data_IF_484800705437
#
_entry.id   IF_484800705437
#
_cell.length_a   1.000
_cell.length_b   1.000
_cell.length_c   1.000
_cell.angle_alpha   90.00
_cell.angle_beta   90.00
_cell.angle_gamma   90.00
#
_symmetry.space_group_name_H-M   'P 1'
#
loop_
_entity.id
_entity.type
_entity.pdbx_description
1 polymer ?
#
# COMPACT_ATOMS: atom_id res chain seq x y z
N UNK A 1 0.82 22.55 15.23
CA UNK A 1 1.44 23.06 13.98
C UNK A 1 2.51 21.91 13.39
N UNK A 2 3.44 21.23 13.66
CA UNK A 2 4.66 20.68 13.72
C UNK A 2 3.81 18.97 12.94
N UNK A 3 2.35 18.61 13.27
CA UNK A 3 1.69 17.58 12.64
C UNK A 3 1.25 17.96 11.61
N UNK A 4 0.21 19.36 11.44
CA UNK A 4 -0.12 19.72 10.52
C UNK A 4 0.76 19.96 9.05
N UNK A 5 1.70 20.83 9.57
CA UNK A 5 2.80 20.46 8.95
C UNK A 5 3.54 19.47 8.02
N UNK A 6 3.42 18.17 8.46
CA UNK A 6 4.12 16.81 8.33
C UNK A 6 2.70 16.37 7.22
N UNK A 7 1.64 16.96 7.90
CA UNK A 7 0.25 16.13 6.94
C UNK A 7 0.09 16.71 5.45
N UNK A 8 0.51 18.38 5.22
CA UNK A 8 0.12 18.58 3.94
C UNK A 8 1.85 18.50 3.17
N UNK A 9 3.22 18.47 3.75
CA UNK A 9 3.87 17.62 3.72
C UNK A 9 3.62 16.18 2.33
N UNK A 10 3.01 15.60 3.26
CA UNK A 10 2.80 14.06 2.99
C UNK A 10 1.32 14.27 1.83
N UNK A 11 0.43 14.95 1.71
CA UNK A 11 0.07 15.58 0.69
C UNK A 11 0.47 16.12 -0.75
N UNK A 12 1.42 16.92 -0.40
CA UNK A 12 2.12 17.42 -1.49
C UNK A 12 2.56 16.27 -2.14
N UNK A 13 3.35 15.57 -1.22
CA UNK A 13 4.72 14.03 -1.96
C UNK A 13 3.61 13.34 -2.51
N UNK A 14 2.67 12.93 -1.71
CA UNK A 14 1.60 12.02 -2.51
C UNK A 14 1.26 12.62 -3.97
N UNK A 15 0.69 13.79 -4.10
CA UNK A 15 0.34 14.01 -5.80
C UNK A 15 1.74 13.70 -6.88
N UNK A 16 2.83 14.18 -6.08
CA UNK A 16 3.94 13.82 -6.96
C UNK A 16 4.00 12.24 -7.40
N UNK A 17 3.92 11.76 -6.38
CA UNK A 17 4.46 10.21 -6.00
C UNK A 17 3.26 9.73 -7.36
N UNK A 18 2.14 9.76 -7.50
CA UNK A 18 1.21 9.45 -8.23
C UNK A 18 1.27 9.68 -10.48
N UNK A 19 1.97 10.85 -9.78
CA UNK A 19 2.76 10.93 -11.16
C UNK A 19 3.68 9.90 -11.75
N UNK A 20 4.75 9.66 -10.75
CA UNK A 20 6.06 9.05 -11.11
C UNK A 20 5.87 7.05 -11.31
N UNK A 21 4.77 6.73 -10.31
CA UNK A 21 3.88 5.69 -10.21
C UNK A 21 3.20 5.43 -10.93
N UNK A 22 2.22 6.09 -12.04
CA UNK A 22 1.70 6.33 -12.80
C UNK A 22 2.65 5.72 -13.78
N UNK A 23 3.81 6.41 -14.55
CA UNK A 23 4.31 6.84 -15.14
C UNK A 23 5.28 5.20 -15.35
N UNK A 24 5.77 4.93 -14.06
CA UNK A 24 6.23 3.31 -13.63
C UNK A 24 5.57 2.24 -14.35
N UNK A 25 4.11 2.37 -14.18
CA UNK A 25 3.59 1.51 -13.77
C UNK A 25 3.23 1.15 -15.85
N UNK A 26 3.00 2.33 -16.07
CA UNK A 26 3.70 1.97 -18.16
C UNK A 26 4.60 1.08 -19.02
N UNK A 27 5.41 0.94 -17.77
CA UNK A 27 7.36 0.83 -18.20
C UNK A 27 7.60 -1.33 -17.06
N UNK A 28 6.81 -1.10 -16.83
CA UNK A 28 7.12 -2.45 -15.44
C UNK A 28 5.74 -2.88 -15.39
N UNK A 29 5.99 -4.21 -15.13
CA UNK A 29 5.10 -5.15 -14.95
C UNK A 29 4.34 -4.68 -13.49
N UNK A 30 3.22 -4.43 -13.15
CA UNK A 30 2.04 -3.93 -12.29
C UNK A 30 2.27 -5.11 -10.62
N UNK A 31 2.52 -6.15 -11.23
CA UNK A 31 2.95 -7.28 -9.45
C UNK A 31 3.97 -6.63 -9.14
N UNK A 32 5.77 -6.36 -10.10
CA UNK A 32 6.45 -5.96 -9.51
C UNK A 32 6.55 -4.67 -8.82
N UNK A 33 5.58 -3.76 -9.09
CA UNK A 33 5.76 -2.35 -8.41
C UNK A 33 4.71 -2.28 -7.39
N UNK A 34 3.92 -3.23 -7.24
CA UNK A 34 3.01 -3.88 -5.94
C UNK A 34 3.67 -4.00 -4.44
N UNK A 35 4.40 -5.39 -5.16
CA UNK A 35 5.35 -5.36 -4.46
C UNK A 35 6.41 -4.92 -3.93
N UNK A 36 7.11 -4.23 -4.47
CA UNK A 36 8.37 -3.20 -4.01
C UNK A 36 7.38 -1.82 -3.47
N UNK A 37 6.55 -1.33 -3.88
CA UNK A 37 5.03 -0.26 -2.53
C UNK A 37 5.02 -1.21 -1.00
N UNK A 38 4.96 -2.25 -1.40
CA UNK A 38 4.62 -3.37 -0.08
C UNK A 38 6.00 -3.59 0.73
N UNK A 39 7.14 -3.85 0.29
CA UNK A 39 8.06 -3.13 0.94
C UNK A 39 8.37 -2.29 1.07
N UNK A 40 8.24 -0.93 0.46
CA UNK A 40 8.71 0.33 1.12
C UNK A 40 7.47 0.64 1.96
N UNK A 41 6.26 0.49 2.33
CA UNK A 41 5.29 0.44 3.11
C UNK A 41 6.01 -0.01 4.39
N UNK A 42 5.84 -1.51 4.46
CA UNK A 42 7.27 -1.82 5.48
C UNK A 42 8.08 -1.22 6.27
N UNK A 43 9.50 -0.68 5.05
CA UNK A 43 10.38 0.25 5.30
C UNK A 43 9.63 1.64 6.25
N UNK A 44 8.76 2.18 5.70
CA UNK A 44 8.00 3.44 6.34
C UNK A 44 7.76 3.14 8.15
N UNK A 45 8.03 2.07 8.37
CA UNK A 45 6.77 1.71 9.85
C UNK A 45 8.40 1.81 10.47
N UNK A 46 9.79 0.75 9.87
CA UNK A 46 10.42 0.86 10.42
C UNK A 46 11.02 2.50 10.99
N UNK A 47 11.46 3.28 10.02
CA UNK A 47 11.23 4.87 9.76
C UNK A 47 10.68 5.43 10.48
N UNK A 48 9.12 5.30 10.85
CA UNK A 48 8.69 5.77 12.02
C UNK A 48 9.22 5.46 13.07
N UNK A 49 9.67 4.61 13.49
CA UNK A 49 10.36 3.99 14.92
C UNK A 49 11.83 4.76 15.31
N UNK A 50 12.17 4.83 14.20
CA UNK A 50 13.58 5.64 14.40
C UNK A 50 13.53 7.19 14.58
N UNK A 51 12.22 7.47 14.45
CA UNK A 51 11.91 8.87 14.53
C UNK A 51 12.25 9.58 15.69
N UNK A 52 13.03 10.43 16.10
CA UNK A 52 13.70 11.21 17.59
C UNK A 52 13.93 12.68 17.28
N UNK A 53 13.40 13.58 16.32
CA UNK A 53 13.65 14.80 15.89
C UNK A 53 12.24 15.31 14.72
N UNK A 54 11.83 16.62 14.70
CA UNK A 54 11.52 17.29 13.84
C UNK A 54 11.58 17.34 12.51
N UNK A 55 12.82 16.99 12.06
CA UNK A 55 13.39 16.98 10.98
C UNK A 55 13.24 15.63 10.28
N UNK A 56 13.64 14.80 11.33
CA UNK A 56 13.14 13.06 10.69
C UNK A 56 11.56 12.78 10.48
N UNK A 57 10.55 13.48 11.40
CA UNK A 57 9.44 13.56 11.28
C UNK A 57 9.07 14.13 9.86
N UNK A 58 9.24 14.68 9.61
CA UNK A 58 8.90 15.70 7.87
C UNK A 58 9.80 14.61 7.00
N UNK A 59 10.78 14.06 7.00
CA UNK A 59 11.44 13.08 6.20
C UNK A 59 11.14 12.02 5.89
N UNK A 60 9.94 11.46 7.11
CA UNK A 60 8.89 10.25 7.21
C UNK A 60 8.01 10.53 6.67
N UNK A 61 7.53 11.86 6.67
CA UNK A 61 6.00 12.42 6.30
C UNK A 61 6.43 12.69 4.72
N UNK A 62 7.59 12.59 4.27
CA UNK A 62 7.79 13.02 2.72
C UNK A 62 8.16 11.48 2.38
N UNK A 63 9.21 10.21 2.52
CA UNK A 63 9.20 9.52 2.40
C UNK A 63 7.41 8.58 2.07
N UNK A 64 6.79 8.68 3.25
CA UNK A 64 5.27 8.16 3.12
C UNK A 64 4.43 8.31 2.54
N UNK A 65 4.30 10.06 1.96
CA UNK A 65 3.66 10.51 0.91
C UNK A 65 3.94 9.82 -0.22
N UNK A 66 5.30 9.62 -0.70
CA UNK A 66 5.94 9.20 -2.16
C UNK A 66 5.66 7.19 -2.32
N UNK A 67 5.33 6.82 -1.26
CA UNK A 67 5.28 5.36 -1.46
C UNK A 67 3.77 4.85 -0.97
N UNK A 68 3.22 5.24 0.47
CA UNK A 68 1.78 4.93 0.83
C UNK A 68 0.73 5.45 -0.07
N UNK A 69 0.64 6.44 -0.38
CA UNK A 69 -0.25 7.56 -1.51
C UNK A 69 -0.70 6.68 -2.52
N UNK A 70 -0.05 6.06 -3.27
CA UNK A 70 -0.15 5.24 -3.89
C UNK A 70 -0.66 3.67 -4.32
N UNK A 71 -0.74 3.47 -3.07
CA UNK A 71 -1.48 2.00 -2.89
C UNK A 71 -2.68 1.27 -3.87
N UNK A 72 -3.82 2.41 -3.26
CA UNK A 72 -5.26 2.62 -4.09
C UNK A 72 -5.09 2.35 -5.72
N UNK A 73 -3.84 3.38 -6.13
CA UNK A 73 -4.03 3.48 -7.41
C UNK A 73 -3.36 2.31 -8.48
N UNK A 74 -2.07 1.43 -7.83
CA UNK A 74 -1.42 0.73 -8.25
C UNK A 74 -2.58 -0.83 -7.93
N UNK A 75 -3.23 -1.25 -7.07
CA UNK A 75 -4.49 -1.50 -7.04
C UNK A 75 -6.07 -1.87 -7.67
N UNK A 76 -5.69 -0.53 -8.26
CA UNK A 76 -7.06 -0.36 -9.07
C UNK A 76 -6.73 -1.10 -10.66
N UNK A 77 -4.98 -0.69 -10.71
CA UNK A 77 -4.25 -1.10 -12.05
C UNK A 77 -4.30 -2.88 -12.35
N UNK A 78 -4.16 -3.14 -11.01
CA UNK A 78 -3.91 -4.57 -11.03
C UNK A 78 -4.87 -5.68 -11.48
N UNK A 79 -6.10 -5.03 -10.41
CA UNK A 79 -7.67 -5.14 -11.04
C UNK A 79 -7.97 -5.03 -12.39
N UNK A 80 -7.55 -4.03 -13.05
CA UNK A 80 -7.89 -3.97 -14.73
C UNK A 80 -6.74 -4.73 -15.55
N UNK A 81 -5.93 -5.19 -15.32
CA UNK A 81 -4.61 -5.78 -15.42
C UNK A 81 -4.75 -7.73 -15.11
N UNK A 82 -5.94 -7.58 -14.34
CA UNK A 82 -5.71 -9.38 -14.08
C UNK A 82 -7.18 -9.61 -14.28
N UNK A 83 -7.79 -9.02 -14.67
CA UNK A 83 -9.52 -9.37 -14.68
C UNK A 83 -10.12 -8.16 -15.88
N UNK A 84 -9.49 -7.98 -16.77
CA UNK A 84 -10.39 -6.70 -17.37
C UNK A 84 -11.32 -5.93 -16.70
N UNK A 85 -11.92 -4.93 -17.69
CA UNK A 85 -12.41 -4.04 -17.54
C UNK A 85 -14.42 -4.37 -17.15
N UNK A 86 -14.71 -5.33 -17.33
CA UNK A 86 -15.71 -5.77 -17.71
C UNK A 86 -16.65 -6.03 -16.23
N UNK A 87 -16.18 -6.42 -15.32
CA UNK A 87 -16.55 -6.65 -13.56
C UNK A 87 -15.65 -5.78 -12.81
N UNK A 88 -14.96 -4.85 -12.96
CA UNK A 88 -13.94 -4.05 -12.13
C UNK A 88 -15.00 -3.60 -10.84
N UNK A 89 -16.65 -2.98 -11.32
CA UNK A 89 -16.94 -2.94 -10.01
C UNK A 89 -17.14 -3.78 -9.11
N UNK A 90 -17.80 -4.93 -9.24
CA UNK A 90 -18.13 -6.02 -8.51
C UNK A 90 -16.82 -6.62 -7.68
N UNK A 91 -15.45 -6.36 -8.55
CA UNK A 91 -14.33 -6.99 -8.00
C UNK A 91 -14.16 -6.11 -7.07
N UNK A 92 -14.17 -4.83 -7.08
CA UNK A 92 -13.40 -3.69 -5.88
C UNK A 92 -14.69 -3.29 -4.77
N UNK A 93 -15.53 -3.50 -5.30
CA UNK A 93 -17.03 -3.96 -4.24
C UNK A 93 -16.70 -4.72 -3.15
N UNK A 94 -16.11 -6.01 -3.48
CA UNK A 94 -15.50 -7.40 -2.78
C UNK A 94 -14.05 -6.73 -1.85
N UNK A 95 -13.28 -6.12 -2.69
CA UNK A 95 -12.06 -5.97 -1.87
C UNK A 95 -12.56 -4.53 -1.47
N UNK A 96 -12.99 -3.62 -1.65
CA UNK A 96 -13.28 -2.36 -0.37
C UNK A 96 -14.06 -2.85 0.34
N UNK A 97 -14.94 -3.76 0.75
CA UNK A 97 -15.45 -4.67 1.75
C UNK A 97 -14.37 -4.90 3.15
N UNK A 98 -13.53 -5.87 2.26
CA UNK A 98 -11.96 -6.09 2.99
C UNK A 98 -11.35 -4.81 3.76
N UNK A 99 -11.04 -4.29 3.00
CA UNK A 99 -10.15 -3.09 3.73
C UNK A 99 -11.09 -2.31 4.48
N UNK A 100 -12.09 -2.17 4.07
CA UNK A 100 -13.26 -1.13 5.17
C UNK A 100 -13.51 -1.99 6.45
N UNK A 101 -13.73 -3.07 6.49
CA UNK A 101 -13.45 -4.41 8.06
C UNK A 101 -12.00 -4.16 8.45
N UNK A 102 -10.67 -4.37 7.69
CA UNK A 102 -9.45 -3.70 8.01
C UNK A 102 -9.12 -3.09 8.92
N UNK A 103 -9.58 -1.99 8.18
CA UNK A 103 -9.42 -0.30 8.42
C UNK A 103 -10.41 0.03 9.90
N UNK A 104 -11.68 -0.97 9.67
CA UNK A 104 -12.35 -0.76 11.17
C UNK A 104 -11.71 -1.58 12.61
N UNK A 105 -10.97 -2.86 12.15
CA UNK A 105 -10.57 -4.02 13.12
C UNK A 105 -9.12 -3.52 13.53
N UNK A 106 -8.33 -3.12 12.59
CA UNK A 106 -6.83 -3.23 12.77
C UNK A 106 -6.37 -2.23 13.87
N UNK A 107 -7.09 -0.52 14.17
CA UNK A 107 -6.35 0.22 15.26
C UNK A 107 -6.98 -0.47 16.53
N UNK A 108 -8.29 -1.03 16.34
CA UNK A 108 -8.62 -1.84 17.45
C UNK A 108 -7.59 -3.23 18.04
N UNK A 109 -6.79 -3.80 16.91
CA UNK A 109 -6.39 -5.08 17.56
C UNK A 109 -5.06 -4.37 18.21
N UNK A 110 -4.59 -3.63 17.06
CA UNK A 110 -3.15 -2.70 17.62
C UNK A 110 -3.17 -2.14 19.18
N UNK A 111 -4.30 -1.57 19.40
CA UNK A 111 -4.49 -1.00 20.25
C UNK A 111 -4.57 -1.84 21.37
N UNK A 112 -5.18 -3.55 21.36
CA UNK A 112 -5.36 -4.59 22.30
C UNK A 112 -3.55 -5.38 22.21
N UNK A 113 -2.81 -5.59 21.19
CA UNK A 113 -2.02 -5.92 21.49
C UNK A 113 -1.51 -5.06 22.24
N UNK A 114 -1.01 -3.89 22.30
CA UNK A 114 -0.43 -2.45 23.14
C UNK A 114 -0.75 -2.83 24.52
N UNK A 115 -2.04 -2.79 24.86
CA UNK A 115 -2.72 -2.75 26.15
C UNK A 115 -2.40 -4.55 26.86
N UNK A 116 -1.98 -5.57 25.93
CA UNK A 116 -1.53 -6.96 26.66
C UNK A 116 0.05 -6.72 26.89
N UNK A 117 0.47 -6.35 25.58
CA UNK A 117 2.46 -6.36 25.84
C UNK A 117 3.05 -5.24 26.87
N UNK A 118 2.18 -3.86 26.73
CA UNK A 118 2.90 -2.54 27.41
C UNK A 118 3.75 -1.81 26.51
N UNK A 119 3.63 -2.52 25.11
CA UNK A 119 4.64 -1.64 24.40
C UNK A 119 3.52 -2.12 22.50
N UNK A 120 4.16 -0.78 21.72
CA UNK A 120 3.95 -1.10 19.96
C UNK A 120 4.27 -1.74 19.43
N UNK A 121 5.91 -1.57 20.08
CA UNK A 121 6.53 -2.80 19.19
C UNK A 121 5.98 -4.10 18.81
N UNK A 122 5.59 -5.12 19.06
CA UNK A 122 4.82 -6.16 18.84
C UNK A 122 3.93 -5.92 17.61
N UNK A 123 2.70 -4.56 18.07
CA UNK A 123 1.60 -4.14 17.14
C UNK A 123 2.83 -3.86 15.26
N UNK A 124 3.77 -2.86 15.46
CA UNK A 124 4.42 -2.81 14.36
C UNK A 124 5.01 -3.71 13.49
N UNK A 125 5.30 -4.99 14.10
CA UNK A 125 6.18 -5.93 14.05
C UNK A 125 4.73 -7.14 13.19
N UNK A 126 3.60 -6.96 13.46
CA UNK A 126 2.58 -7.34 13.17
C UNK A 126 2.32 -6.88 11.55
N UNK A 127 2.47 -5.32 11.54
CA UNK A 127 1.97 -4.76 10.76
C UNK A 127 3.00 -4.45 9.25
N UNK A 128 4.46 -4.66 9.89
CA UNK A 128 5.32 -5.14 9.02
C UNK A 128 5.07 -6.29 8.27
N UNK A 129 5.21 -7.48 9.11
CA UNK A 129 4.45 -8.83 8.31
C UNK A 129 3.64 -8.94 7.60
N UNK A 130 2.65 -8.25 7.77
CA UNK A 130 1.04 -8.23 7.25
C UNK A 130 1.27 -7.69 5.56
N UNK A 131 2.53 -6.27 5.63
CA UNK A 131 2.91 -5.80 4.17
C UNK A 131 3.75 -6.31 3.73
N UNK A 132 4.98 -7.52 4.15
CA UNK A 132 5.94 -8.06 3.44
C UNK A 132 4.90 -9.35 3.03
N UNK A 133 4.17 -10.24 3.32
CA UNK A 133 3.12 -11.16 3.45
C UNK A 133 2.22 -10.68 2.08
N UNK A 134 1.76 -9.75 1.90
CA UNK A 134 0.62 -9.49 1.02
C UNK A 134 1.93 -9.01 0.00
N UNK A 135 2.91 -7.73 -0.09
CA UNK A 135 4.36 -8.04 -1.34
C UNK A 135 4.53 -9.43 -1.86
N UNK A 136 4.70 -10.42 -0.43
CA UNK A 136 5.01 -11.92 -1.18
C UNK A 136 3.50 -12.46 -1.97
N UNK A 137 2.59 -12.35 -1.60
CA UNK A 137 1.15 -13.10 -2.18
C UNK A 137 1.32 -12.14 -3.72
N UNK A 138 1.26 -11.26 -3.84
CA UNK A 138 1.06 -10.23 -5.13
C UNK A 138 2.53 -11.17 -6.12
N UNK A 139 3.21 -10.97 -5.32
CA UNK A 139 4.94 -11.59 -5.80
C UNK A 139 4.43 -13.11 -6.81
N UNK A 140 3.67 -13.81 -5.97
CA UNK A 140 3.18 -15.45 -6.24
C UNK A 140 1.89 -15.19 -7.35
N UNK A 141 1.27 -14.58 -7.59
CA UNK A 141 -0.10 -14.58 -7.84
C UNK A 141 0.84 -13.91 -9.37
N UNK A 142 0.19 -15.37 -10.04
CA UNK A 142 0.30 -15.43 -11.75
C UNK A 142 -0.84 -14.54 -12.76
N UNK A 143 -0.98 -13.81 -13.32
CA UNK A 143 -1.98 -12.74 -14.28
C UNK A 143 -2.61 -14.63 -14.86
N UNK A 144 -3.67 -14.35 -14.79
CA UNK A 144 -4.87 -15.21 -15.31
C UNK A 144 -4.35 -15.61 -16.83
N UNK A 145 -4.10 -16.46 -17.39
CA UNK A 145 -4.43 -16.74 -19.21
C UNK A 145 -5.45 -16.72 -19.81
N UNK A 146 -5.87 -15.47 -19.95
CA UNK A 146 -6.95 -15.21 -21.02
C UNK A 146 -6.75 -16.09 -22.15
N UNK A 147 -7.41 -17.13 -22.25
CA UNK A 147 -7.91 -18.24 -23.48
C UNK A 147 -8.53 -17.23 -24.27
N UNK A 148 -8.46 -16.40 -25.07
CA UNK A 148 -9.22 -15.94 -26.04
C UNK A 148 -8.74 -14.73 -27.37
N UNK A 149 -7.53 -15.35 -27.14
CA UNK A 149 -6.69 -14.08 -28.24
C UNK A 149 -6.74 -15.25 -30.14
N UNK A 150 -7.34 -16.42 -29.84
CA UNK A 150 -7.36 -17.49 -31.00
C UNK A 150 -8.53 -17.31 -32.11
N UNK A 151 -9.55 -16.02 -31.95
CA UNK A 151 -10.22 -15.79 -32.73
C UNK A 151 -10.39 -14.40 -33.40
N UNK A 152 -9.28 -14.34 -34.12
CA UNK A 152 -9.51 -13.39 -35.07
C UNK A 152 -8.33 -13.64 -35.84
N UNK A 153 -8.21 -14.22 -36.77
CA UNK A 153 -7.78 -14.60 -38.62
C UNK A 153 -9.06 -14.17 -39.54
#
# INVERSE_FOLDING_TARGET
ELAATALTVFGVFSIAARFVWGFLSTRHDIRILMTIQAVLAATGIVFILMVQNNVMLIAWAVYQGLTLAVFFQLQALLVVNYFGRAHIGAIRGVMFFFITLASATGPMLLGALRDWQGSYVVSFIVVIGTWLLAGLAIYMAKPPKVEGSELTT
#
